data_IF_869284989251
#
_entry.id   IF_869284989251
#
_cell.length_a   1.000
_cell.length_b   1.000
_cell.length_c   1.000
_cell.angle_alpha   90.00
_cell.angle_beta   90.00
_cell.angle_gamma   90.00
#
_symmetry.space_group_name_H-M   'P 1'
#
loop_
_entity.id
_entity.type
_entity.pdbx_description
1 polymer ?
#
# COMPACT_ATOMS: atom_id res chain seq x y z
N UNK A 1 4.48 61.44 -23.29
CA UNK A 1 3.57 60.89 -24.55
C UNK A 1 4.43 59.63 -24.57
N UNK A 2 3.30 58.84 -24.68
CA UNK A 2 3.47 57.13 -25.07
C UNK A 2 4.22 56.79 -25.00
N UNK A 3 4.23 55.65 -24.41
CA UNK A 3 3.64 54.16 -24.19
C UNK A 3 4.17 52.84 -23.87
N UNK A 4 3.97 52.74 -22.49
CA UNK A 4 4.78 51.10 -22.47
C UNK A 4 3.44 50.12 -22.23
N UNK A 5 3.46 49.55 -23.71
CA UNK A 5 2.26 48.03 -24.10
C UNK A 5 3.03 47.44 -23.65
N UNK A 6 2.89 46.03 -22.78
CA UNK A 6 2.60 44.63 -23.08
C UNK A 6 4.10 43.92 -22.74
N UNK A 7 4.19 42.88 -22.27
CA UNK A 7 3.45 41.59 -21.96
C UNK A 7 3.60 40.90 -20.83
N UNK A 8 2.48 40.47 -20.54
CA UNK A 8 1.79 39.10 -19.88
C UNK A 8 3.01 38.37 -18.72
N UNK A 9 2.89 38.77 -18.02
CA UNK A 9 2.90 37.42 -16.95
C UNK A 9 1.79 36.52 -16.69
N UNK A 10 1.91 35.23 -17.67
CA UNK A 10 1.30 34.21 -17.37
C UNK A 10 1.77 33.71 -15.91
N UNK A 11 0.96 34.03 -14.83
CA UNK A 11 0.55 33.64 -13.73
C UNK A 11 -0.07 31.99 -13.85
N UNK A 12 0.29 31.06 -14.11
CA UNK A 12 -0.06 29.82 -13.79
C UNK A 12 -0.21 29.87 -12.02
N UNK A 13 -1.38 30.55 -11.75
CA UNK A 13 -1.82 29.80 -10.34
C UNK A 13 -2.44 29.00 -10.36
N UNK A 14 -1.70 27.52 -9.97
CA UNK A 14 -2.53 26.48 -9.74
C UNK A 14 -3.71 26.82 -8.36
N UNK A 15 -4.50 26.72 -8.99
CA UNK A 15 -5.63 27.02 -8.42
C UNK A 15 -6.07 25.90 -7.17
N UNK A 16 -5.72 26.50 -6.18
CA UNK A 16 -6.07 25.19 -4.68
C UNK A 16 -7.44 24.40 -4.83
N UNK A 17 -6.91 23.03 -5.22
CA UNK A 17 -7.97 22.18 -4.71
C UNK A 17 -9.22 22.49 -3.90
N UNK A 18 -10.32 22.78 -3.81
CA UNK A 18 -11.25 22.81 -2.46
C UNK A 18 -11.24 21.38 -1.61
N UNK A 19 -11.35 21.68 -0.24
CA UNK A 19 -11.51 20.72 0.12
C UNK A 19 -12.86 19.77 0.49
N UNK A 20 -14.03 20.08 -0.20
CA UNK A 20 -15.09 19.33 -0.91
C UNK A 20 -14.35 18.39 -2.26
N UNK A 21 -13.99 19.43 -3.03
CA UNK A 21 -12.93 18.58 -4.21
C UNK A 21 -12.27 17.24 -3.59
N UNK A 22 -11.49 17.80 -2.74
CA UNK A 22 -10.73 16.61 -2.44
C UNK A 22 -11.01 16.03 -1.63
N UNK A 23 -12.42 15.94 -0.93
CA UNK A 23 -13.04 14.79 0.04
C UNK A 23 -13.61 13.98 -1.56
N UNK A 24 -14.00 14.81 -2.64
CA UNK A 24 -14.35 13.84 -3.83
C UNK A 24 -13.67 12.84 -4.14
N UNK A 25 -12.63 13.48 -4.64
CA UNK A 25 -11.49 13.40 -5.04
C UNK A 25 -11.29 11.85 -4.19
N UNK A 26 -11.08 11.84 -3.26
CA UNK A 26 -10.19 10.51 -2.09
C UNK A 26 -11.15 9.26 -1.66
N UNK A 27 -13.06 9.86 -1.81
CA UNK A 27 -13.91 9.39 -2.36
C UNK A 27 -14.04 8.13 -3.62
N UNK A 28 -13.45 8.59 -4.80
CA UNK A 28 -13.21 8.25 -5.81
C UNK A 28 -12.77 7.23 -5.90
N UNK A 29 -10.84 7.49 -5.55
CA UNK A 29 -10.30 6.88 -5.16
C UNK A 29 -10.21 5.07 -4.22
N UNK A 30 -11.07 5.67 -3.48
CA UNK A 30 -11.96 4.70 -2.42
C UNK A 30 -12.54 3.30 -2.91
N UNK A 31 -13.48 4.14 -3.55
CA UNK A 31 -14.53 3.43 -4.14
C UNK A 31 -14.00 2.60 -5.08
N UNK A 32 -13.10 3.27 -6.47
CA UNK A 32 -12.27 2.72 -7.13
C UNK A 32 -10.87 1.33 -6.71
N UNK A 33 -10.31 1.55 -5.46
CA UNK A 33 -9.60 0.66 -5.51
C UNK A 33 -9.87 -0.33 -4.46
N UNK A 34 -11.62 -0.29 -3.73
CA UNK A 34 -12.26 -1.09 -3.17
C UNK A 34 -12.94 -2.51 -4.47
N UNK A 35 -13.51 -1.77 -5.64
CA UNK A 35 -14.01 -2.21 -6.65
C UNK A 35 -13.01 -2.71 -7.50
N UNK A 36 -11.67 -2.35 -7.07
CA UNK A 36 -10.74 -2.75 -8.60
C UNK A 36 -10.90 -2.04 -10.05
N UNK A 37 -11.66 -0.60 -9.68
CA UNK A 37 -12.10 0.07 -11.09
C UNK A 37 -11.34 0.98 -11.27
N UNK A 38 -9.90 0.37 -12.00
CA UNK A 38 -9.04 0.96 -12.47
C UNK A 38 -9.18 2.04 -13.34
N UNK A 39 -10.19 1.95 -14.16
CA UNK A 39 -10.47 2.61 -15.55
C UNK A 39 -11.05 3.77 -15.30
N UNK A 40 -12.01 4.07 -14.25
CA UNK A 40 -12.54 5.23 -13.57
C UNK A 40 -11.41 6.48 -12.72
N UNK A 41 -10.35 6.11 -12.76
CA UNK A 41 -9.22 6.70 -11.75
C UNK A 41 -7.68 6.64 -12.93
N UNK A 42 -7.68 6.20 -14.14
CA UNK A 42 -6.46 5.80 -14.43
C UNK A 42 -5.83 7.17 -15.12
N UNK A 43 -6.55 8.24 -15.44
CA UNK A 43 -6.13 9.89 -15.73
C UNK A 43 -6.01 10.37 -14.52
N UNK A 44 -6.40 10.14 -13.13
CA UNK A 44 -6.49 11.14 -12.21
C UNK A 44 -4.92 11.16 -11.90
N UNK A 45 -4.52 12.63 -11.57
CA UNK A 45 -3.23 12.98 -10.89
C UNK A 45 -3.01 12.40 -9.35
N UNK A 46 -2.09 11.95 -8.76
CA UNK A 46 -1.78 11.81 -7.50
C UNK A 46 -2.56 10.27 -6.93
N UNK A 47 -2.68 9.27 -8.00
CA UNK A 47 -3.63 8.11 -7.98
C UNK A 47 -3.00 7.38 -6.46
N UNK A 48 -1.73 7.39 -5.58
CA UNK A 48 -1.03 6.68 -4.66
C UNK A 48 -1.33 8.00 -3.70
N UNK A 49 -2.81 7.87 -2.88
CA UNK A 49 -2.59 8.86 -1.49
C UNK A 49 -3.03 8.59 -0.32
N UNK A 50 -3.03 9.10 0.57
CA UNK A 50 -3.99 8.54 1.61
C UNK A 50 -5.33 9.60 1.12
N UNK A 51 -6.49 8.02 1.69
CA UNK A 51 -7.84 8.30 1.24
C UNK A 51 -8.32 7.79 2.28
N UNK A 52 -8.16 7.23 3.46
CA UNK A 52 -8.85 6.38 4.54
C UNK A 52 -9.08 7.27 5.90
N UNK A 53 -9.90 6.85 6.59
CA UNK A 53 -9.94 7.90 8.20
C UNK A 53 -8.81 7.90 8.89
N UNK A 54 -7.97 6.33 8.80
CA UNK A 54 -7.16 5.79 9.58
C UNK A 54 -5.57 6.18 8.78
N UNK A 55 -5.65 7.13 7.92
CA UNK A 55 -4.64 7.17 7.23
C UNK A 55 -4.00 6.52 6.15
N UNK A 56 -4.85 5.22 5.82
CA UNK A 56 -5.25 4.56 4.49
C UNK A 56 -4.82 4.80 3.06
N UNK A 57 -4.03 3.87 2.38
CA UNK A 57 -3.54 4.95 1.32
C UNK A 57 -4.55 4.06 0.43
N UNK A 58 -4.77 4.34 -1.09
CA UNK A 58 -5.15 3.43 -2.55
C UNK A 58 -4.72 2.52 -2.07
N UNK A 59 -3.31 2.26 -2.28
CA UNK A 59 -2.71 0.85 -2.39
C UNK A 59 -3.12 -0.01 -1.24
N UNK A 60 -3.29 0.41 0.32
CA UNK A 60 -3.77 -0.01 1.23
C UNK A 60 -5.28 -0.76 0.93
N UNK A 61 -5.88 0.15 0.35
CA UNK A 61 -7.72 -0.43 0.41
C UNK A 61 -7.67 -1.33 -0.60
N UNK A 62 -6.98 -1.25 -2.06
CA UNK A 62 -6.94 -2.06 -2.69
C UNK A 62 -6.49 -3.51 -2.63
N UNK A 63 -5.21 -3.58 -1.58
CA UNK A 63 -5.04 -4.64 -1.02
C UNK A 63 -5.90 -5.37 0.05
N UNK A 64 -6.77 -4.90 0.93
CA UNK A 64 -7.34 -5.14 1.75
C UNK A 64 -8.67 -5.91 1.09
N UNK A 65 -9.16 -5.25 -0.04
CA UNK A 65 -10.13 -5.08 -1.03
C UNK A 65 -9.82 -6.13 -2.14
N UNK A 66 -8.51 -6.94 -1.73
CA UNK A 66 -8.04 -8.29 -2.81
C UNK A 66 -8.12 -8.11 -4.28
N UNK A 67 -7.43 -6.74 -4.65
CA UNK A 67 -7.86 -6.33 -6.06
C UNK A 67 -6.40 -6.57 -6.96
N UNK A 68 -5.89 -7.74 -6.95
CA UNK A 68 -4.88 -7.85 -7.65
C UNK A 68 -4.25 -7.17 -8.87
N UNK A 69 -5.30 -6.65 -9.76
CA UNK A 69 -4.80 -6.26 -11.28
C UNK A 69 -5.05 -4.53 -11.17
N UNK A 70 -5.72 -4.42 -10.05
CA UNK A 70 -5.69 -2.67 -9.57
C UNK A 70 -4.08 -2.51 -8.47
N UNK A 71 -4.14 -3.77 -7.91
CA UNK A 71 -2.50 -3.24 -7.49
C UNK A 71 -1.65 -3.26 -8.48
N UNK A 72 -1.73 -4.36 -9.23
CA UNK A 72 -0.38 -4.47 -10.40
C UNK A 72 -0.93 -3.00 -11.52
N UNK A 73 -1.52 -2.45 -11.64
CA UNK A 73 -1.75 -1.28 -12.09
C UNK A 73 -1.05 -0.05 -11.33
N UNK A 74 -1.30 -0.13 -10.14
CA UNK A 74 -0.86 0.65 -8.95
C UNK A 74 0.28 0.74 -8.92
N UNK A 75 1.15 -0.28 -8.83
CA UNK A 75 2.70 -0.28 -8.47
C UNK A 75 3.48 0.03 -10.01
N UNK A 76 2.93 -0.33 -11.24
CA UNK A 76 3.61 0.73 -12.46
C UNK A 76 3.13 1.88 -12.47
N UNK A 77 2.48 2.36 -12.04
CA UNK A 77 1.94 4.00 -11.93
C UNK A 77 2.83 4.24 -11.39
N UNK A 78 3.33 3.82 -9.84
CA UNK A 78 3.91 4.49 -9.24
C UNK A 78 5.53 4.56 -9.71
N UNK A 79 5.89 3.07 -10.57
CA UNK A 79 7.06 3.06 -11.20
C UNK A 79 7.31 4.09 -11.73
N UNK A 80 6.50 5.00 -12.75
CA UNK A 80 6.63 5.80 -13.48
C UNK A 80 6.00 7.26 -13.29
N UNK A 81 5.80 7.57 -11.95
CA UNK A 81 5.26 8.58 -11.23
C UNK A 81 6.26 8.93 -10.23
N UNK A 82 7.68 9.26 -10.76
CA UNK A 82 8.55 9.18 -9.94
C UNK A 82 8.87 10.54 -8.53
N UNK A 83 9.50 10.28 -7.42
CA UNK A 83 9.43 11.55 -6.84
C UNK A 83 10.51 12.40 -7.66
N UNK A 84 9.50 14.00 -7.19
CA UNK A 84 10.62 15.33 -7.83
C UNK A 84 10.48 15.62 -6.27
N UNK A 85 11.23 16.55 -6.43
CA UNK A 85 11.28 17.55 -5.47
C UNK A 85 10.27 17.97 -5.35
N UNK A 86 9.37 18.56 -6.17
CA UNK A 86 8.29 19.79 -5.92
C UNK A 86 6.82 18.07 -5.71
N UNK A 87 7.15 16.79 -5.86
CA UNK A 87 5.78 16.47 -5.10
C UNK A 87 6.30 15.57 -4.07
N UNK A 88 7.78 15.59 -3.82
CA UNK A 88 8.45 14.52 -2.22
C UNK A 88 7.31 14.87 -0.90
N UNK A 89 6.45 16.13 -0.64
CA UNK A 89 5.99 15.90 0.64
C UNK A 89 4.47 14.85 0.93
N UNK A 90 4.61 15.25 -0.67
CA UNK A 90 3.02 14.36 -1.14
C UNK A 90 3.41 13.03 -1.33
N UNK A 91 4.79 12.53 -1.63
CA UNK A 91 4.59 10.91 -2.33
C UNK A 91 4.48 10.06 -1.22
N UNK A 92 3.38 9.17 -1.27
CA UNK A 92 3.79 8.15 -0.66
C UNK A 92 4.04 6.61 -0.81
N UNK A 93 5.12 6.37 -0.54
CA UNK A 93 5.42 4.81 -1.13
C UNK A 93 4.70 3.31 -0.72
N UNK A 94 5.29 2.46 -1.27
CA UNK A 94 4.73 1.04 -1.35
C UNK A 94 5.10 0.94 0.37
N UNK A 95 5.87 1.04 1.23
CA UNK A 95 6.24 1.00 2.63
C UNK A 95 5.54 2.32 3.28
N UNK A 96 4.22 2.66 2.86
CA UNK A 96 3.60 3.81 3.66
C UNK A 96 2.77 2.74 4.71
N UNK A 97 2.91 3.44 5.97
CA UNK A 97 2.11 2.90 7.01
C UNK A 97 0.98 3.90 7.66
N UNK A 98 -0.40 3.34 7.94
CA UNK A 98 -1.51 4.17 8.19
C UNK A 98 -1.26 4.23 9.63
N UNK A 99 -2.27 4.79 10.17
CA UNK A 99 -2.04 5.73 11.74
C UNK A 99 -1.92 4.57 12.90
N UNK A 100 -1.98 3.32 12.33
CA UNK A 100 -1.89 1.78 13.49
C UNK A 100 -0.43 1.40 12.94
N UNK A 101 0.55 2.20 12.30
CA UNK A 101 1.50 1.26 11.55
C UNK A 101 1.44 -0.13 10.61
N UNK A 102 0.11 0.35 10.10
CA UNK A 102 0.03 -1.31 8.87
C UNK A 102 0.51 -0.92 7.78
N UNK A 103 1.06 -1.59 6.94
CA UNK A 103 1.28 -1.41 5.47
C UNK A 103 0.24 -2.20 4.45
N UNK A 104 0.28 -2.13 3.42
CA UNK A 104 -0.57 -2.72 2.57
C UNK A 104 -0.45 -3.98 2.25
N UNK A 105 0.69 -4.23 2.65
CA UNK A 105 1.74 -5.80 2.67
C UNK A 105 0.77 -6.90 3.73
N UNK A 106 0.67 -5.74 4.54
CA UNK A 106 0.00 -6.87 6.21
C UNK A 106 -1.26 -7.00 5.52
N UNK A 107 -2.02 -6.32 4.87
CA UNK A 107 -3.62 -6.44 4.36
C UNK A 107 -3.54 -7.62 3.34
N UNK A 108 -2.37 -7.55 2.62
CA UNK A 108 -2.45 -8.28 1.25
C UNK A 108 -1.77 -10.09 1.77
N UNK A 109 -1.32 -9.59 3.01
CA UNK A 109 -0.95 -11.13 4.10
C UNK A 109 -2.02 -11.53 5.22
N UNK A 110 -2.86 -10.79 5.36
CA UNK A 110 -3.91 -11.18 6.22
C UNK A 110 -4.99 -11.50 5.71
N UNK A 111 -5.25 -11.43 3.82
CA UNK A 111 -6.22 -11.86 2.74
C UNK A 111 -5.54 -13.43 2.05
N UNK A 112 -4.07 -13.14 2.32
CA UNK A 112 -3.71 -14.79 1.99
C UNK A 112 -3.41 -14.42 0.28
N UNK A 113 -3.45 -13.18 -0.34
CA UNK A 113 -2.91 -12.75 -1.96
C UNK A 113 -1.79 -12.96 -2.19
N UNK A 114 -1.16 -14.29 -2.39
CA UNK A 114 0.65 -14.43 -2.92
C UNK A 114 1.07 -13.45 -4.15
N UNK A 115 0.43 -13.42 -5.19
CA UNK A 115 0.51 -12.27 -5.86
C UNK A 115 0.53 -10.99 -5.99
N UNK A 116 -0.47 -10.14 -4.68
CA UNK A 116 -0.20 -9.03 -4.53
C UNK A 116 0.88 -8.74 -3.92
N UNK A 117 1.29 -10.00 -2.18
CA UNK A 117 2.04 -10.02 -2.00
C UNK A 117 3.71 -10.01 -2.64
N UNK A 118 4.13 -11.02 -3.82
CA UNK A 118 4.68 -10.94 -4.55
C UNK A 118 5.20 -9.62 -5.39
N UNK A 119 4.18 -8.83 -5.49
CA UNK A 119 4.60 -7.86 -6.46
C UNK A 119 5.15 -6.52 -5.57
N UNK A 120 4.24 -6.73 -4.41
CA UNK A 120 5.03 -5.24 -3.30
C UNK A 120 6.43 -5.67 -3.05
N UNK A 121 6.72 -6.72 -2.79
CA UNK A 121 7.91 -7.16 -2.15
C UNK A 121 8.91 -7.34 -3.31
N UNK A 122 8.83 -6.68 -4.73
CA UNK A 122 9.41 -6.46 -5.24
C UNK A 122 10.10 -5.03 -5.29
N UNK A 123 9.32 -4.48 -5.19
CA UNK A 123 9.55 -3.01 -5.09
C UNK A 123 10.39 -2.08 -4.05
N UNK A 124 10.21 -3.33 -3.09
CA UNK A 124 10.82 -2.94 -1.66
C UNK A 124 11.37 -3.99 -0.84
N UNK A 125 12.40 -4.34 -0.52
CA UNK A 125 13.30 -5.61 0.42
C UNK A 125 12.51 -5.37 1.54
N UNK A 126 12.61 -3.99 2.48
CA UNK A 126 12.54 -3.96 4.06
C UNK A 126 11.02 -4.22 4.20
N UNK A 127 10.03 -3.98 3.23
CA UNK A 127 8.53 -3.84 3.09
C UNK A 127 8.21 -4.86 4.04
N UNK A 128 8.54 -6.54 4.26
CA UNK A 128 8.31 -7.63 4.96
C UNK A 128 8.82 -7.31 6.58
N UNK A 129 9.59 -6.74 6.74
CA UNK A 129 9.99 -6.41 8.24
C UNK A 129 9.29 -5.26 8.92
N UNK A 130 8.45 -4.52 8.21
CA UNK A 130 7.32 -3.43 8.35
C UNK A 130 6.27 -3.87 9.94
N UNK A 131 6.57 -3.58 10.69
CA UNK A 131 5.58 -3.84 11.53
C UNK A 131 4.56 -2.99 12.23
N UNK A 132 3.14 -3.11 12.75
CA UNK A 132 2.14 -2.63 13.34
C UNK A 132 3.09 -1.85 14.39
N UNK A 133 2.41 -1.06 14.57
CA UNK A 133 2.60 -0.32 15.94
C UNK A 133 1.66 -0.64 16.91
N UNK A 134 2.42 -0.48 18.57
CA UNK A 134 1.23 -0.92 19.35
C UNK A 134 2.19 -1.80 20.72
N UNK A 135 1.53 -2.28 21.46
CA UNK A 135 2.35 -3.38 22.52
C UNK A 135 2.94 -4.45 22.15
N UNK A 136 2.12 -4.81 21.13
CA UNK A 136 2.70 -6.19 20.09
C UNK A 136 2.79 -6.10 18.48
N UNK A 137 3.97 -5.23 18.50
CA UNK A 137 3.86 -4.98 16.95
C UNK A 137 4.30 -6.51 15.70
N UNK A 138 3.24 -6.57 15.20
CA UNK A 138 2.74 -7.56 14.35
C UNK A 138 3.45 -7.61 12.54
N UNK A 139 4.30 -8.09 12.21
CA UNK A 139 4.88 -8.37 10.79
C UNK A 139 3.74 -9.00 9.97
N UNK A 140 3.76 -8.45 8.80
CA UNK A 140 3.04 -9.13 7.51
C UNK A 140 3.07 -10.81 7.71
N UNK A 141 4.25 -11.34 8.11
CA UNK A 141 4.54 -12.89 8.01
C UNK A 141 3.50 -13.25 9.45
N UNK A 142 3.38 -12.70 10.27
CA UNK A 142 2.46 -13.42 11.67
C UNK A 142 1.23 -13.07 11.19
N UNK A 143 1.01 -12.21 10.55
CA UNK A 143 -0.31 -11.99 9.81
C UNK A 143 -1.01 -13.01 9.33
N UNK A 144 -0.31 -13.56 8.05
CA UNK A 144 -0.45 -14.57 7.15
C UNK A 144 -0.50 -15.95 8.10
N UNK A 145 0.16 -16.14 9.14
CA UNK A 145 0.07 -17.43 9.80
C UNK A 145 -1.06 -17.43 10.49
N UNK A 146 -1.60 -16.54 11.47
CA UNK A 146 -2.56 -16.28 12.12
C UNK A 146 -3.87 -16.31 11.00
N UNK A 147 -3.90 -15.72 10.05
CA UNK A 147 -4.94 -16.11 9.33
C UNK A 147 -4.60 -17.42 8.43
N UNK A 148 -4.30 -18.57 8.69
CA UNK A 148 -3.84 -19.84 8.15
C UNK A 148 -3.51 -19.97 6.45
N UNK A 149 -3.07 -19.00 6.09
CA UNK A 149 -2.60 -18.67 4.60
C UNK A 149 -1.07 -19.57 4.56
N UNK A 150 -0.64 -20.76 4.36
CA UNK A 150 0.31 -21.46 4.28
C UNK A 150 1.38 -21.10 3.12
N UNK A 151 0.88 -20.59 1.97
CA UNK A 151 1.78 -20.02 0.67
C UNK A 151 2.09 -18.92 0.99
N UNK A 152 1.55 -17.85 1.67
CA UNK A 152 1.95 -16.69 2.06
C UNK A 152 2.60 -16.71 3.41
N UNK A 153 2.42 -17.54 4.41
CA UNK A 153 3.36 -17.60 5.10
C UNK A 153 4.88 -18.06 4.68
N UNK A 154 5.06 -19.33 3.35
CA UNK A 154 6.31 -19.41 2.92
C UNK A 154 6.96 -18.69 2.06
N UNK A 155 6.09 -17.88 1.32
CA UNK A 155 6.74 -16.47 0.83
C UNK A 155 7.40 -15.97 1.51
N UNK A 156 6.66 -15.16 2.32
CA UNK A 156 6.98 -14.57 3.35
C UNK A 156 7.98 -14.69 4.52
N UNK A 157 8.22 -16.34 4.94
CA UNK A 157 9.24 -16.46 6.04
C UNK A 157 10.69 -16.44 5.27
N UNK A 158 10.58 -16.49 3.84
CA UNK A 158 11.73 -16.28 3.05
C UNK A 158 12.18 -14.93 2.92
N UNK A 159 11.75 -14.12 3.24
CA UNK A 159 11.92 -12.47 2.52
C UNK A 159 11.92 -11.54 3.99
N UNK A 160 11.25 -12.23 5.52
CA UNK A 160 11.75 -11.50 6.60
C UNK A 160 12.53 -12.10 7.56
N UNK A 161 13.32 -10.87 7.99
CA UNK A 161 14.47 -11.46 8.89
C UNK A 161 14.18 -11.48 10.55
N UNK A 162 13.90 -12.04 11.21
CA UNK A 162 13.49 -12.93 12.54
C UNK A 162 14.57 -13.28 13.36
N UNK A 163 14.54 -12.78 14.47
CA UNK A 163 14.94 -13.55 15.90
C UNK A 163 14.74 -14.96 16.32
N UNK A 164 15.52 -15.10 17.72
CA UNK A 164 14.82 -16.59 17.73
C UNK A 164 13.70 -16.92 17.99
N UNK A 165 13.46 -15.12 18.70
CA UNK A 165 11.93 -15.18 19.69
C UNK A 165 11.10 -15.08 18.88
N UNK A 166 10.98 -14.70 17.28
CA UNK A 166 10.03 -14.19 16.67
C UNK A 166 9.80 -15.74 15.51
N UNK A 167 11.22 -16.12 15.48
CA UNK A 167 11.02 -17.65 15.18
C UNK A 167 9.99 -18.66 15.67
N UNK A 168 10.41 -18.87 16.90
CA UNK A 168 9.70 -19.80 18.11
C UNK A 168 8.35 -19.29 17.90
N UNK A 169 7.77 -17.91 17.51
CA UNK A 169 6.65 -18.00 18.09
C UNK A 169 5.41 -17.99 16.35
N UNK A 170 6.55 -17.83 15.49
CA UNK A 170 5.66 -18.47 14.09
C UNK A 170 5.72 -19.51 14.01
N UNK A 171 6.75 -20.44 14.44
CA UNK A 171 6.74 -21.95 14.85
C UNK A 171 5.38 -22.26 15.44
N UNK A 172 5.42 -21.84 16.52
CA UNK A 172 4.03 -21.88 17.30
C UNK A 172 3.03 -21.95 16.91
N UNK A 173 2.81 -20.46 15.88
CA UNK A 173 1.49 -19.94 15.21
C UNK A 173 1.14 -21.08 14.47
N UNK A 174 1.78 -21.23 13.51
CA UNK A 174 1.66 -22.20 12.49
C UNK A 174 0.91 -23.83 12.66
N UNK A 175 1.67 -23.89 14.02
CA UNK A 175 1.31 -25.43 14.89
C UNK A 175 -0.29 -24.74 15.11
N UNK A 176 -0.45 -24.44 15.90
CA UNK A 176 -2.07 -23.71 16.14
C UNK A 176 -2.89 -23.34 15.33
N UNK A 177 -2.42 -22.97 13.85
CA UNK A 177 -3.42 -23.10 12.63
C UNK A 177 -3.40 -23.86 11.82
N UNK A 178 -2.82 -25.21 12.35
CA UNK A 178 -2.55 -26.62 11.85
C UNK A 178 -1.53 -26.27 10.46
N UNK A 179 -0.63 -25.39 9.97
CA UNK A 179 -0.07 -25.38 8.59
C UNK A 179 0.85 -26.08 8.64
N UNK A 180 1.30 -27.02 9.41
CA UNK A 180 2.13 -28.58 9.03
C UNK A 180 1.64 -29.23 8.48
N UNK A 181 0.44 -29.38 8.31
CA UNK A 181 0.11 -30.50 7.66
C UNK A 181 -0.28 -30.80 6.08
N UNK A 182 0.07 -29.84 5.80
CA UNK A 182 -0.40 -29.14 4.17
C UNK A 182 0.56 -29.59 3.01
N UNK A 183 1.45 -29.60 3.52
CA UNK A 183 2.96 -29.72 2.63
C UNK A 183 3.70 -31.47 2.50
N UNK A 184 2.70 -32.15 3.06
CA UNK A 184 3.41 -33.51 2.90
C UNK A 184 2.20 -34.74 2.84
N UNK A 185 1.80 -34.63 1.36
CA UNK A 185 1.27 -36.00 0.99
C UNK A 185 1.49 -36.25 -0.36
#
# INVERSE_FOLDING_TARGET
MATNDHDVNSNNEEIPLTLEAVSTERGKLYIAALKGDWKSIESMPRIQRRIGIDGETTLHVAAAANQEKFVKKLLTWMENNLVTAENEAENVTVTAQNNFGTTALNFAAAVGNVKIAEAMLNEDKELPNKATRGDNPTKPLFMAAFAGHSEMVNLLYRRTSMDENEAAEIFITCVKNDLYVSNNL
#
